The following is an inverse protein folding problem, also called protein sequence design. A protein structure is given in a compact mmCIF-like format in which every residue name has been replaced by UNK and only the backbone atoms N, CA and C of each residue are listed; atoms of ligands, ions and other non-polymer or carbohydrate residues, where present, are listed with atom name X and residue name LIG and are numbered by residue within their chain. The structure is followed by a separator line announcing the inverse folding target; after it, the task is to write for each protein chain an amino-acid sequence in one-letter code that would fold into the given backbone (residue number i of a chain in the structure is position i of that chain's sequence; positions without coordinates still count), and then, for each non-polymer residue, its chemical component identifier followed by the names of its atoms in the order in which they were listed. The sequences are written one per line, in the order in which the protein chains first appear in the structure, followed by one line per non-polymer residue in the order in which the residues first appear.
data_IF_612744974819
#
_entry.id   IF_612744974819
#
_cell.length_a   1.000
_cell.length_b   1.000
_cell.length_c   1.000
_cell.angle_alpha   90.00
_cell.angle_beta   90.00
_cell.angle_gamma   90.00
#
_symmetry.space_group_name_H-M   'P 1'
#
loop_
_entity.id
_entity.type
_entity.pdbx_description
1 polymer ?
#
# COMPACT_ATOMS: atom_id res chain seq x y z
N UNK A 1 -6.65 -11.55 1.26
CA UNK A 1 -5.93 -10.88 0.87
C UNK A 1 -5.27 -9.61 1.74
N UNK A 2 -6.12 -8.49 2.54
CA UNK A 2 -5.73 -7.72 3.37
C UNK A 2 -4.89 -7.71 4.20
N UNK A 3 -5.07 -9.28 4.91
CA UNK A 3 -4.16 -10.17 5.63
C UNK A 3 -3.03 -10.29 5.35
N UNK A 4 -2.73 -10.60 4.33
CA UNK A 4 -1.46 -11.19 3.61
C UNK A 4 -0.30 -9.93 3.39
N UNK A 5 -1.22 -8.70 3.15
CA UNK A 5 -0.91 -7.13 2.60
C UNK A 5 -0.20 -6.83 4.27
N UNK A 6 -1.15 -7.27 5.36
CA UNK A 6 -0.39 -6.89 6.91
C UNK A 6 0.53 -7.22 7.13
N UNK A 7 0.94 -8.39 6.98
CA UNK A 7 1.74 -9.35 7.13
C UNK A 7 3.41 -8.88 6.76
N UNK A 8 3.13 -8.51 5.63
CA UNK A 8 4.10 -8.05 4.17
C UNK A 8 4.45 -7.15 5.30
N UNK A 9 4.07 -6.12 5.26
CA UNK A 9 4.07 -4.86 5.02
C UNK A 9 4.71 -4.85 6.97
N UNK A 10 3.92 -5.43 8.38
CA UNK A 10 4.59 -5.67 9.75
C UNK A 10 5.98 -5.85 9.49
N UNK A 11 6.63 -6.73 8.18
CA UNK A 11 7.83 -7.12 8.52
C UNK A 11 8.80 -6.84 7.67
N UNK A 12 8.61 -5.41 7.15
CA UNK A 12 9.41 -4.54 6.18
C UNK A 12 9.72 -2.95 6.88
N UNK A 13 8.59 -3.21 8.00
CA UNK A 13 8.88 -1.61 8.73
C UNK A 13 9.15 -1.53 10.31
N UNK A 14 9.69 -0.48 10.50
CA UNK A 14 10.22 -0.68 11.77
C UNK A 14 9.54 -0.59 13.14
N UNK A 15 8.10 0.51 13.06
CA UNK A 15 6.71 0.56 13.60
C UNK A 15 5.93 -0.38 13.36
N UNK A 16 5.65 -1.54 12.91
CA UNK A 16 4.06 -2.61 12.85
C UNK A 16 3.24 -2.61 13.42
N UNK A 17 3.15 -1.64 14.87
CA UNK A 17 1.87 -0.80 15.21
C UNK A 17 1.40 0.01 14.68
N UNK A 18 1.96 0.66 13.34
CA UNK A 18 1.82 1.58 13.06
C UNK A 18 0.80 1.56 11.19
N UNK A 19 1.25 -0.14 11.22
CA UNK A 19 0.84 -0.53 9.73
C UNK A 19 -0.77 -0.50 9.92
N UNK A 20 -1.58 0.05 8.51
CA UNK A 20 -3.08 0.12 8.76
C UNK A 20 -3.63 -0.31 6.69
N UNK A 21 -4.12 -1.13 7.16
CA UNK A 21 -4.68 -1.51 5.80
C UNK A 21 -6.11 -1.04 5.31
N UNK A 22 -6.64 -0.48 4.62
CA UNK A 22 -8.25 0.14 4.82
C UNK A 22 -8.59 -0.91 2.96
N UNK A 23 -9.47 -1.32 3.33
CA UNK A 23 -10.05 -2.25 1.98
C UNK A 23 -11.53 -1.06 1.53
N UNK A 24 -10.84 -1.37 0.06
CA UNK A 24 -12.29 -0.43 -0.50
C UNK A 24 -12.07 -1.36 -2.28
N UNK A 25 -13.83 -1.66 -2.11
CA UNK A 25 -13.71 -2.51 -3.18
C UNK A 25 -14.78 -1.75 -4.26
N UNK A 26 -14.16 -2.10 -5.88
CA UNK A 26 -15.49 -1.03 -7.12
C UNK A 26 -15.30 -2.32 -8.27
N UNK A 27 -16.24 -2.55 -8.71
CA UNK A 27 -16.88 -3.79 -9.71
C UNK A 27 -15.17 -3.88 -10.23
N UNK A 28 -15.03 -5.21 -10.28
CA UNK A 28 -13.83 -5.49 -10.74
C UNK A 28 -12.52 -4.84 -10.02
N UNK A 29 -11.95 -4.21 -9.47
CA UNK A 29 -11.30 -3.42 -8.60
C UNK A 29 -11.15 -3.32 -6.94
N UNK A 30 -10.40 -4.51 -6.71
CA UNK A 30 -9.89 -3.70 -5.08
C UNK A 30 -8.83 -3.50 -4.94
N UNK A 31 -9.23 -1.80 -3.92
CA UNK A 31 -8.02 -1.05 -3.83
C UNK A 31 -7.63 -1.14 -2.16
N UNK A 32 -6.09 -1.56 -2.01
CA UNK A 32 -5.47 -1.53 -0.46
C UNK A 32 -5.07 -0.62 -0.04
N UNK A 33 -5.67 0.73 0.78
CA UNK A 33 -5.06 1.69 1.41
C UNK A 33 -4.21 1.50 2.67
N UNK A 34 -3.34 1.99 2.47
CA UNK A 34 -1.65 1.36 3.11
C UNK A 34 -1.22 3.02 4.23
N UNK A 35 -1.22 2.63 5.48
CA UNK A 35 -0.88 3.91 6.20
C UNK A 35 -0.08 3.12 7.00
N UNK A 36 2.03 3.33 7.04
CA UNK A 36 2.57 2.91 7.99
C UNK A 36 3.42 4.26 8.48
N UNK A 37 4.20 3.99 9.83
CA UNK A 37 4.78 5.66 10.36
C UNK A 37 5.70 6.27 9.52
N UNK A 38 5.46 7.23 8.86
CA UNK A 38 6.27 8.56 7.98
C UNK A 38 7.69 7.99 7.65
N UNK A 39 8.61 7.49 8.76
CA UNK A 39 9.73 7.38 8.50
C UNK A 39 9.83 6.32 7.58
N UNK A 40 8.74 5.28 7.46
CA UNK A 40 8.63 3.66 7.17
C UNK A 40 8.09 3.60 5.91
N UNK A 41 7.92 5.03 5.27
CA UNK A 41 7.06 4.98 3.73
C UNK A 41 8.38 4.71 3.06
N UNK A 42 9.30 5.05 2.87
CA UNK A 42 10.29 4.41 1.97
C UNK A 42 10.67 2.93 2.14
N UNK A 43 10.34 2.56 3.22
CA UNK A 43 10.63 0.92 3.10
C UNK A 43 10.12 0.31 2.58
N UNK A 44 8.66 0.80 2.42
CA UNK A 44 7.48 0.10 2.13
C UNK A 44 7.38 0.10 0.50
N UNK A 45 7.99 1.84 0.04
CA UNK A 45 8.24 1.92 -1.76
C UNK A 45 9.49 0.74 -2.15
N UNK A 46 10.71 0.88 -1.17
CA UNK A 46 11.66 0.66 -1.53
C UNK A 46 12.75 0.94 -2.72
N UNK A 47 13.69 0.90 -2.94
CA UNK A 47 14.73 1.62 -3.48
C UNK A 47 13.51 1.79 -5.37
N UNK A 48 13.74 2.64 -5.40
CA UNK A 48 13.49 3.00 -7.18
C UNK A 48 12.11 2.18 -6.97
N UNK A 49 11.40 2.05 -6.19
CA UNK A 49 9.81 1.51 -6.29
C UNK A 49 9.61 0.19 -6.34
N UNK A 50 10.45 -0.36 -6.16
CA UNK A 50 11.12 -1.81 -6.53
C UNK A 50 10.62 -2.81 -5.27
N UNK A 51 10.14 -2.60 -4.32
CA UNK A 51 9.61 -3.53 -3.31
C UNK A 51 8.20 -3.18 -3.79
N UNK A 52 7.43 -1.78 -3.71
CA UNK A 52 6.37 -1.65 -3.96
C UNK A 52 5.41 -2.14 -5.29
N UNK A 53 6.55 -2.36 -6.11
CA UNK A 53 6.18 -2.69 -7.59
C UNK A 53 5.98 -4.64 -7.19
N UNK A 54 6.71 -4.87 -6.70
CA UNK A 54 7.04 -6.75 -6.00
C UNK A 54 5.45 -7.07 -5.36
N UNK A 55 5.18 -6.02 -4.33
CA UNK A 55 3.85 -6.64 -3.50
C UNK A 55 2.95 -6.38 -4.40
N UNK A 56 2.59 -5.25 -5.52
CA UNK A 56 1.55 -5.17 -6.35
C UNK A 56 1.31 -6.70 -7.62
N UNK A 57 2.72 -6.78 -8.04
CA UNK A 57 3.06 -8.34 -8.59
C UNK A 57 2.20 -8.81 -8.21
N UNK A 58 2.52 -9.30 -6.90
CA UNK A 58 2.28 -10.75 -6.21
C UNK A 58 0.43 -10.66 -5.96
N UNK A 59 0.22 -9.59 -5.50
CA UNK A 59 -0.71 -9.66 -5.10
C UNK A 59 -1.95 -9.67 -6.65
N UNK A 60 -1.97 -8.93 -7.69
CA UNK A 60 -2.57 -9.29 -8.96
C UNK A 60 -2.48 -10.69 -9.55
N UNK A 61 -0.95 -11.05 -9.39
CA UNK A 61 -0.90 -12.49 -9.47
C UNK A 61 -1.70 -13.43 -8.84
N UNK A 62 -2.42 -13.07 -7.64
CA UNK A 62 -3.07 -14.08 -6.57
C UNK A 62 -4.33 -13.88 -7.31
N UNK A 63 -4.72 -12.75 -8.00
CA UNK A 63 -6.26 -12.63 -7.95
C UNK A 63 -6.28 -12.60 -9.26
N UNK A 64 -5.82 -12.88 -10.52
CA UNK A 64 -5.47 -13.10 -11.89
C UNK A 64 -6.40 -14.17 -12.40
N UNK A 65 -6.71 -15.42 -11.62
CA UNK A 65 -7.38 -16.61 -12.30
C UNK A 65 -9.09 -15.73 -11.83
N UNK A 66 -9.49 -14.59 -10.72
CA UNK A 66 -10.97 -14.37 -10.34
C UNK A 66 -10.96 -13.24 -11.15
N UNK A 67 -10.45 -12.99 -12.33
CA UNK A 67 -10.73 -11.97 -13.31
C UNK A 67 -10.91 -10.76 -12.63
N UNK A 68 -9.75 -10.04 -11.08
CA UNK A 68 -9.92 -9.31 -10.40
C UNK A 68 -8.41 -8.31 -11.23
N UNK A 69 -8.31 -7.05 -10.36
CA UNK A 69 -7.62 -6.40 -10.28
C UNK A 69 -7.31 -5.90 -8.79
N UNK A 70 -5.74 -5.59 -8.54
CA UNK A 70 -5.90 -5.29 -6.69
C UNK A 70 -4.90 -3.71 -7.17
N UNK A 71 -5.32 -2.90 -6.69
CA UNK A 71 -4.33 -1.62 -6.39
C UNK A 71 -3.95 -1.32 -4.73
N UNK A 72 -2.88 -0.86 -4.55
CA UNK A 72 -2.30 -1.14 -3.45
C UNK A 72 -1.60 0.48 -3.53
N UNK A 73 -2.11 1.33 -2.53
CA UNK A 73 -1.89 2.96 -2.60
C UNK A 73 -1.69 3.21 -0.66
N UNK A 74 -0.12 3.75 -1.37
CA UNK A 74 0.02 3.76 -0.32
C UNK A 74 -0.11 5.54 0.66
N UNK A 75 -0.75 5.89 1.63
CA UNK A 75 -1.03 6.94 1.64
C UNK A 75 -0.07 7.57 3.09
N UNK A 76 0.51 8.90 2.89
CA UNK A 76 1.27 9.74 3.52
C UNK A 76 0.25 10.38 4.45
N UNK A 77 0.76 10.43 6.03
CA UNK A 77 -0.13 11.06 6.91
C UNK A 77 0.99 12.72 6.59
N UNK A 78 2.03 12.94 6.19
CA UNK A 78 2.82 14.16 6.24
C UNK A 78 2.17 15.34 6.14
N UNK A 79 2.23 16.55 6.48
CA UNK A 79 1.33 17.39 6.53
C UNK A 79 1.33 18.06 4.54
N UNK A 80 2.69 17.79 4.05
CA UNK A 80 3.02 18.33 3.29
C UNK A 80 2.46 17.70 2.26
N UNK A 81 1.12 16.89 2.01
CA UNK A 81 0.52 16.27 1.30
C UNK A 81 -0.81 17.40 1.34
N UNK A 82 -0.71 17.90 2.37
CA UNK A 82 -2.01 18.95 2.13
C UNK A 82 -1.55 20.45 1.69
N UNK A 83 0.24 20.66 1.88
CA UNK A 83 0.62 21.85 0.76
C UNK A 83 0.54 21.98 -0.39
N UNK A 84 0.55 20.60 -0.96
CA UNK A 84 0.83 20.64 -2.34
C UNK A 84 -0.58 20.43 -2.89
N UNK A 85 -1.46 20.13 -2.32
CA UNK A 85 -2.62 19.90 -2.61
C UNK A 85 -3.00 21.54 -2.88
N UNK A 86 -2.72 22.36 -2.21
CA UNK A 86 -3.20 23.50 -2.35
C UNK A 86 -2.58 23.80 -3.58
N UNK A 87 -2.40 23.29 -3.75
CA UNK A 87 -2.14 23.88 -4.67
C UNK A 87 -2.72 23.72 -5.44
N UNK A 88 -3.22 23.87 -5.11
CA UNK A 88 -3.39 24.01 -5.70
C UNK A 88 -3.68 23.98 -5.58
#
# INVERSE_FOLDING_TARGET
MKAFLEYVLRNLVDAPEQVSVHHSSSPGVTTLEVRVHPSDVGKVVGKQGQTIAAIRNIMNSAVARYGGRVEVEILEDAPRSQVQSAED
#
